data_IF_884233568393
#
_entry.id   IF_884233568393
#
_cell.length_a   1.000
_cell.length_b   1.000
_cell.length_c   1.000
_cell.angle_alpha   90.00
_cell.angle_beta   90.00
_cell.angle_gamma   90.00
#
_symmetry.space_group_name_H-M   'P 1'
#
loop_
_entity.id
_entity.type
_entity.pdbx_description
1 polymer ?
#
# COMPACT_ATOMS: atom_id res chain seq x y z
N UNK A 1 -2.55 9.07 -2.76
CA UNK A 1 -2.95 8.95 -1.69
C UNK A 1 -3.47 9.45 -0.37
N UNK A 2 -4.93 10.34 -0.23
CA UNK A 2 -4.61 11.01 1.01
C UNK A 2 -5.70 9.49 1.68
N UNK A 3 -5.06 9.75 2.56
CA UNK A 3 -5.78 9.45 4.27
C UNK A 3 -7.46 9.01 4.09
N UNK A 4 -8.09 10.23 4.18
CA UNK A 4 -9.50 10.03 3.49
C UNK A 4 -10.12 8.74 2.85
N UNK A 5 -9.44 9.28 1.47
CA UNK A 5 -9.46 8.17 0.57
C UNK A 5 -9.51 6.82 0.75
N UNK A 6 -8.78 6.03 2.13
CA UNK A 6 -8.28 4.96 2.35
C UNK A 6 -9.53 4.50 3.47
N UNK A 7 -9.85 5.59 4.30
CA UNK A 7 -10.90 4.94 5.21
C UNK A 7 -12.21 4.71 4.19
N UNK A 8 -12.50 5.71 3.30
CA UNK A 8 -14.13 5.38 2.51
C UNK A 8 -13.70 3.81 1.82
N UNK A 9 -12.91 3.53 1.52
CA UNK A 9 -12.70 1.92 1.11
C UNK A 9 -13.42 0.64 1.76
N UNK A 10 -13.81 -0.27 1.80
CA UNK A 10 -14.49 -1.31 1.79
C UNK A 10 -13.05 -2.51 2.51
N UNK A 11 -13.35 -3.47 2.80
CA UNK A 11 -12.63 -4.52 3.48
C UNK A 11 -11.45 -5.39 2.33
N UNK A 12 -12.37 -5.57 1.66
CA UNK A 12 -12.28 -6.32 0.56
C UNK A 12 -11.42 -5.17 -0.74
N UNK A 13 -11.90 -4.03 -1.08
CA UNK A 13 -10.89 -3.53 -1.70
C UNK A 13 -9.93 -2.71 -1.21
N UNK A 14 -9.78 -2.82 -0.05
CA UNK A 14 -8.52 -2.42 0.85
C UNK A 14 -7.24 -3.56 0.64
N UNK A 15 -7.86 -4.82 0.85
CA UNK A 15 -6.56 -5.88 0.49
C UNK A 15 -6.28 -6.09 -1.23
N UNK A 16 -7.60 -6.04 -1.99
CA UNK A 16 -7.71 -6.09 -3.43
C UNK A 16 -6.19 -4.78 -3.78
N UNK A 17 -6.38 -3.42 -3.16
CA UNK A 17 -5.16 -2.72 -3.49
C UNK A 17 -4.06 -2.79 -2.93
N UNK A 18 -4.01 -3.09 -1.79
CA UNK A 18 -2.60 -3.93 -1.08
C UNK A 18 -1.80 -4.51 -1.87
N UNK A 19 -2.67 -5.73 -2.52
CA UNK A 19 -1.84 -6.83 -3.32
C UNK A 19 -1.53 -6.32 -4.36
N UNK A 20 -1.97 -5.16 -5.29
CA UNK A 20 -1.86 -4.58 -6.48
C UNK A 20 -0.78 -3.75 -6.24
N UNK A 21 -0.51 -2.83 -5.04
CA UNK A 21 0.43 -2.15 -4.77
C UNK A 21 1.35 -2.68 -4.55
N UNK A 22 1.46 -3.60 -3.85
CA UNK A 22 2.47 -4.64 -3.53
C UNK A 22 3.30 -5.36 -4.46
N UNK A 23 2.35 -5.94 -5.89
CA UNK A 23 2.98 -6.45 -6.85
C UNK A 23 3.87 -5.22 -7.81
N UNK A 24 3.38 -4.22 -7.31
CA UNK A 24 3.68 -3.18 -8.37
C UNK A 24 5.16 -2.49 -7.74
N UNK A 25 4.82 -2.78 -6.37
CA UNK A 25 6.29 -2.09 -5.44
C UNK A 25 7.99 -3.02 -6.39
N UNK A 26 6.93 -4.47 -6.18
CA UNK A 26 8.43 -5.72 -6.91
C UNK A 26 8.84 -4.86 -8.23
N UNK A 27 7.71 -5.44 -9.23
CA UNK A 27 7.89 -4.73 -10.40
C UNK A 27 9.21 -3.62 -10.06
N UNK A 28 8.70 -2.60 -9.77
CA UNK A 28 9.48 -1.35 -9.66
C UNK A 28 10.91 -1.91 -8.65
N UNK A 29 10.95 -2.13 -8.27
CA UNK A 29 12.05 -3.02 -7.47
C UNK A 29 13.11 -3.93 -8.23
N UNK A 30 12.59 -4.63 -8.88
CA UNK A 30 13.31 -5.21 -10.14
C UNK A 30 13.32 -4.83 -11.01
N UNK A 31 12.52 -4.12 -11.37
CA UNK A 31 13.43 -2.67 -12.81
C UNK A 31 14.63 -2.01 -12.49
N UNK A 32 14.77 -1.66 -11.22
CA UNK A 32 15.57 -0.59 -10.21
C UNK A 32 16.73 -1.06 -10.42
N UNK A 33 16.81 -2.46 -9.99
CA UNK A 33 18.08 -3.67 -9.53
C UNK A 33 18.93 -3.42 -11.08
N UNK A 34 18.01 -4.16 -12.30
CA UNK A 34 18.32 -4.12 -13.42
C UNK A 34 18.80 -2.78 -13.97
N UNK A 35 18.39 -1.27 -14.21
CA UNK A 35 18.53 -0.28 -14.82
C UNK A 35 18.07 0.48 -13.79
N UNK A 36 18.89 1.54 -13.13
CA UNK A 36 19.23 2.59 -12.74
C UNK A 36 17.62 3.21 -12.78
N UNK A 37 16.49 3.40 -12.19
CA UNK A 37 15.06 3.95 -12.67
C UNK A 37 15.32 5.43 -12.55
N UNK A 38 15.06 6.10 -13.98
CA UNK A 38 14.85 7.36 -13.86
C UNK A 38 14.33 8.56 -12.57
N UNK A 39 13.44 7.63 -11.65
CA UNK A 39 13.22 8.49 -10.20
C UNK A 39 12.69 7.28 -9.46
N UNK A 40 13.98 7.26 -8.02
CA UNK A 40 13.75 6.07 -7.19
C UNK A 40 12.41 6.25 -6.00
N UNK A 41 12.22 7.65 -6.02
CA UNK A 41 11.37 8.63 -5.65
C UNK A 41 10.00 7.72 -5.63
N UNK A 42 9.61 7.42 -6.31
CA UNK A 42 8.50 6.55 -6.72
C UNK A 42 8.52 4.70 -5.74
N UNK A 43 9.46 4.47 -5.97
CA UNK A 43 9.36 3.50 -4.43
C UNK A 43 9.36 3.71 -3.44
N UNK A 44 9.28 4.83 -2.55
CA UNK A 44 9.34 5.53 -1.84
C UNK A 44 8.15 5.72 -1.28
N UNK A 45 7.23 5.91 -2.20
CA UNK A 45 5.65 6.75 -2.43
C UNK A 45 5.15 5.49 -2.25
N UNK A 46 5.34 4.60 -2.99
CA UNK A 46 4.63 3.45 -2.93
C UNK A 46 4.81 2.97 -1.93
N UNK A 47 5.84 2.64 -1.14
CA UNK A 47 6.09 2.02 0.09
C UNK A 47 5.29 3.03 1.21
N UNK A 48 4.97 4.03 1.29
CA UNK A 48 3.94 5.08 2.06
C UNK A 48 2.93 4.96 2.07
N UNK A 49 1.73 4.42 0.71
CA UNK A 49 0.85 4.15 0.53
C UNK A 49 0.92 2.54 0.80
N UNK A 50 0.83 1.59 0.67
CA UNK A 50 1.24 0.33 0.97
C UNK A 50 1.08 1.02 2.64
N UNK A 51 2.02 1.41 3.58
CA UNK A 51 1.78 1.28 5.03
C UNK A 51 0.65 2.02 5.23
N UNK A 52 -0.13 2.91 4.47
CA UNK A 52 -1.39 3.42 4.84
C UNK A 52 -2.16 2.34 4.97
N UNK A 53 -2.57 1.49 3.75
CA UNK A 53 -3.58 0.50 3.66
C UNK A 53 -3.06 -0.85 4.50
N UNK A 54 -1.99 -0.55 5.24
CA UNK A 54 -1.73 -1.49 6.62
C UNK A 54 -1.87 -1.25 7.69
N UNK A 55 -1.92 -0.12 7.66
CA UNK A 55 -2.66 0.73 9.24
C UNK A 55 -4.11 0.64 9.26
N UNK A 56 -4.91 1.06 8.47
CA UNK A 56 -6.00 0.86 8.19
C UNK A 56 -6.87 -0.51 8.57
N UNK A 57 -6.01 -1.30 7.99
CA UNK A 57 -6.35 -2.63 8.22
C UNK A 57 -6.44 -2.95 9.91
N UNK A 58 -5.09 -3.10 10.20
CA UNK A 58 -4.76 -3.09 11.75
C UNK A 58 -5.55 -2.20 12.82
N UNK A 59 -6.16 -0.98 12.38
CA UNK A 59 -7.26 -0.45 12.75
C UNK A 59 -8.24 -1.24 13.21
N UNK A 60 -8.92 -1.58 11.63
CA UNK A 60 -10.31 -2.20 11.82
C UNK A 60 -10.27 -3.56 12.33
N UNK A 61 -9.20 -4.35 12.37
CA UNK A 61 -8.74 -5.84 13.11
C UNK A 61 -8.91 -5.58 14.69
N UNK A 62 -8.36 -4.31 14.94
CA UNK A 62 -8.17 -3.96 16.48
C UNK A 62 -9.89 -3.05 16.65
N UNK A 63 -10.50 -2.58 16.24
CA UNK A 63 -11.88 -2.45 16.75
C UNK A 63 -12.73 -3.59 16.62
N UNK A 64 -12.65 -4.52 15.60
CA UNK A 64 -13.38 -5.74 15.77
C UNK A 64 -13.08 -6.34 16.98
N UNK A 65 -12.11 -6.54 17.63
CA UNK A 65 -11.25 -7.71 18.56
C UNK A 65 -11.56 -6.95 19.37
N UNK A 66 -12.06 -5.98 19.87
CA UNK A 66 -12.96 -4.94 21.50
C UNK A 66 -14.13 -4.97 20.97
N UNK A 67 -14.53 -6.00 20.73
CA UNK A 67 -16.42 -6.09 20.77
C UNK A 67 -16.40 -7.28 21.34
#
# INVERSE_FOLDING_TARGET
MKYSEIQALSLEELKERLQAETSSRQSLLFAHSISPLENPLRINQNRKVIARLQTELRKRELEGASK
#
